data_IF_477814611769
#
_entry.id   IF_477814611769
#
_cell.length_a   1.000
_cell.length_b   1.000
_cell.length_c   1.000
_cell.angle_alpha   90.00
_cell.angle_beta   90.00
_cell.angle_gamma   90.00
#
_symmetry.space_group_name_H-M   'P 1'
#
loop_
_entity.id
_entity.type
_entity.pdbx_description
1 polymer ?
#
# COMPACT_ATOMS: atom_id res chain seq x y z
N UNK A 1 -9.66 0.98 -16.54
CA UNK A 1 -8.86 1.62 -15.43
C UNK A 1 -9.48 0.99 -14.07
N UNK A 2 -8.80 0.89 -12.92
CA UNK A 2 -9.35 0.18 -11.83
C UNK A 2 -7.95 -0.11 -10.88
N UNK A 3 -8.70 -0.03 -9.36
CA UNK A 3 -7.14 -0.29 -8.61
C UNK A 3 -6.85 -1.54 -8.40
N UNK A 4 -5.56 -1.46 -8.29
CA UNK A 4 -4.73 -2.53 -7.77
C UNK A 4 -4.40 -2.70 -6.36
N UNK A 5 -4.45 -3.94 -5.69
CA UNK A 5 -4.10 -4.12 -4.36
C UNK A 5 -2.72 -5.27 -4.22
N UNK A 6 -1.97 -4.29 -3.60
CA UNK A 6 -0.25 -4.91 -2.93
C UNK A 6 -0.76 -5.14 -2.05
N UNK A 7 -0.30 -6.63 -1.08
CA UNK A 7 0.06 -6.87 0.36
C UNK A 7 1.39 -7.27 0.51
N UNK A 8 1.92 -6.70 1.49
CA UNK A 8 3.26 -6.66 2.03
C UNK A 8 3.56 -8.03 2.22
N UNK A 9 4.75 -8.65 1.96
CA UNK A 9 5.16 -9.68 2.93
C UNK A 9 6.27 -9.64 3.72
N UNK A 10 6.67 -10.31 4.51
CA UNK A 10 7.53 -10.27 5.70
C UNK A 10 8.51 -9.81 5.26
N UNK A 11 9.15 -10.07 3.91
CA UNK A 11 10.18 -10.15 3.17
C UNK A 11 10.66 -8.35 2.56
N UNK A 12 9.18 -8.17 2.60
CA UNK A 12 9.04 -6.73 2.08
C UNK A 12 8.85 -6.73 0.43
N UNK A 13 8.54 -7.17 0.08
CA UNK A 13 8.22 -7.56 -1.30
C UNK A 13 6.66 -7.11 -1.25
N UNK A 14 6.20 -6.70 -2.57
CA UNK A 14 4.57 -6.36 -3.07
C UNK A 14 4.27 -7.67 -3.49
N UNK A 15 3.24 -7.79 -3.15
CA UNK A 15 2.16 -9.42 -3.74
C UNK A 15 1.10 -9.10 -4.43
N UNK A 16 0.46 -8.99 -5.79
CA UNK A 16 -0.53 -8.49 -6.12
C UNK A 16 -1.89 -9.59 -5.45
N UNK A 17 -3.10 -9.06 -4.99
CA UNK A 17 -3.65 -9.69 -4.39
C UNK A 17 -5.52 -9.22 -4.66
N UNK A 18 -6.20 -9.85 -5.07
CA UNK A 18 -7.54 -10.02 -5.16
C UNK A 18 -8.36 -8.68 -4.11
N UNK A 19 -8.47 -8.69 -2.99
CA UNK A 19 -8.47 -8.57 -1.53
C UNK A 19 -7.55 -7.96 -0.64
N UNK A 20 -8.08 -7.13 0.03
CA UNK A 20 -7.20 -6.50 1.55
C UNK A 20 -7.56 -7.60 2.58
N UNK A 21 -6.44 -8.31 3.20
CA UNK A 21 -6.42 -8.96 4.59
C UNK A 21 -6.84 -7.86 5.59
N UNK A 22 -6.81 -8.57 6.48
CA UNK A 22 -7.38 -8.16 7.39
C UNK A 22 -6.46 -7.18 8.83
N UNK A 23 -4.93 -8.59 9.19
CA UNK A 23 -4.28 -8.60 9.12
C UNK A 23 -2.63 -8.55 8.49
N UNK A 24 -3.03 -7.72 7.71
CA UNK A 24 -1.66 -7.56 6.59
C UNK A 24 -1.12 -6.10 6.35
N UNK A 25 -0.20 -5.35 5.93
CA UNK A 25 0.04 -4.26 5.78
C UNK A 25 -0.30 -4.50 4.23
N UNK A 26 -1.01 -3.39 3.23
CA UNK A 26 -1.24 -3.14 2.02
C UNK A 26 -1.11 -1.83 1.67
N UNK A 27 -0.90 -2.12 -0.29
CA UNK A 27 -0.91 -0.83 -0.72
C UNK A 27 -2.16 -0.50 -1.77
N UNK A 28 -2.91 0.18 -2.14
CA UNK A 28 -3.67 -0.07 -3.56
C UNK A 28 -3.55 1.45 -3.73
N UNK A 29 -3.32 1.06 -5.27
CA UNK A 29 -3.27 2.21 -6.50
C UNK A 29 -4.42 2.67 -6.89
N UNK A 30 -4.84 3.35 -6.97
CA UNK A 30 -6.03 3.82 -7.50
C UNK A 30 -5.43 4.85 -8.66
N UNK A 31 -5.33 4.42 -9.78
CA UNK A 31 -4.79 5.14 -11.20
C UNK A 31 -5.77 6.09 -11.72
N UNK A 32 -6.87 6.14 -11.30
CA UNK A 32 -8.34 6.97 -11.64
C UNK A 32 -7.68 8.20 -10.79
N UNK A 33 -8.30 7.90 -9.22
CA UNK A 33 -8.19 9.19 -8.30
C UNK A 33 -6.37 9.80 -8.22
N UNK A 34 -5.88 9.08 -8.64
CA UNK A 34 -3.83 9.44 -8.65
C UNK A 34 -3.58 9.66 -7.22
N UNK A 35 -4.14 8.41 -6.29
CA UNK A 35 -4.23 8.15 -5.00
C UNK A 35 -3.46 6.42 -4.28
N UNK A 36 -2.81 6.66 -3.85
CA UNK A 36 -2.01 5.51 -3.42
C UNK A 36 -1.91 5.68 -1.91
N UNK A 37 -3.46 4.46 -1.67
CA UNK A 37 -3.66 4.10 -0.71
C UNK A 37 -2.52 3.03 0.37
N UNK A 38 -2.61 3.84 1.80
CA UNK A 38 -2.04 2.85 2.77
C UNK A 38 -3.19 2.08 3.55
N UNK A 39 -3.25 0.70 3.50
CA UNK A 39 -3.39 -0.05 4.69
C UNK A 39 -3.00 -0.66 5.63
N UNK A 40 -2.99 -0.22 6.92
CA UNK A 40 -1.75 -0.91 8.05
C UNK A 40 -2.48 -1.34 9.15
N UNK A 41 -2.47 -2.16 9.21
CA UNK A 41 -3.22 -2.51 10.65
C UNK A 41 -2.50 -2.04 11.71
N UNK A 42 -3.59 -1.89 13.11
CA UNK A 42 -2.69 -1.20 14.11
C UNK A 42 -1.78 -2.57 14.98
N UNK A 43 -2.23 -3.28 14.49
CA UNK A 43 -1.12 -4.00 15.33
C UNK A 43 0.23 -5.01 14.21
N UNK A 44 0.24 -4.26 13.27
CA UNK A 44 1.00 -4.36 12.03
C UNK A 44 2.61 -4.12 13.03
N UNK A 45 3.57 -4.64 13.07
CA UNK A 45 4.87 -4.61 13.42
C UNK A 45 5.52 -3.15 12.75
N UNK A 46 6.19 -3.10 13.79
CA UNK A 46 6.91 -1.63 13.61
C UNK A 46 7.71 -1.84 11.68
N UNK A 47 8.35 -2.93 11.86
CA UNK A 47 8.49 -3.34 10.52
C UNK A 47 8.32 -2.96 9.28
N UNK A 48 7.25 -3.56 8.73
CA UNK A 48 5.62 -3.72 8.02
C UNK A 48 5.84 -2.37 7.41
N UNK A 49 5.46 -1.48 9.06
CA UNK A 49 5.15 0.05 8.77
C UNK A 49 6.18 0.60 7.69
N UNK A 50 7.25 0.50 8.38
CA UNK A 50 8.44 1.27 7.90
C UNK A 50 8.66 1.11 6.25
N UNK A 51 8.60 -1.00 5.90
CA UNK A 51 8.63 -1.22 4.63
C UNK A 51 7.17 -0.31 4.05
N UNK A 52 6.10 -0.37 4.21
CA UNK A 52 4.90 -0.03 3.40
C UNK A 52 4.90 1.49 3.32
N UNK A 53 5.30 2.45 4.00
CA UNK A 53 5.91 3.96 3.78
C UNK A 53 6.98 4.23 2.53
N UNK A 54 7.89 3.31 2.92
CA UNK A 54 9.20 3.09 1.72
C UNK A 54 8.67 2.74 0.27
N UNK A 55 7.81 1.78 0.36
CA UNK A 55 6.99 0.99 -0.59
C UNK A 55 5.97 2.18 -1.57
N UNK A 56 5.35 2.72 -0.49
CA UNK A 56 4.28 3.88 -1.25
C UNK A 56 5.25 5.02 -1.97
N UNK A 57 6.00 5.44 -1.20
CA UNK A 57 7.33 6.78 -1.51
C UNK A 57 7.70 6.04 -2.79
N UNK A 58 7.99 4.84 -2.85
CA UNK A 58 8.98 4.44 -4.23
C UNK A 58 7.67 4.03 -5.63
N UNK A 59 6.90 3.73 -5.51
CA UNK A 59 5.35 3.25 -6.09
C UNK A 59 4.67 4.75 -6.77
N UNK A 60 5.08 5.72 -5.61
CA UNK A 60 4.75 7.39 -6.18
C UNK A 60 6.01 7.66 -6.98
N UNK A 61 7.05 7.31 -7.11
CA UNK A 61 8.41 7.68 -7.85
C UNK A 61 7.95 7.57 -8.77
N UNK A 62 7.77 6.04 -8.91
CA UNK A 62 7.30 5.47 -10.43
C UNK A 62 6.88 5.74 -11.09
N UNK A 63 5.14 5.95 -10.48
CA UNK A 63 3.65 6.16 -10.83
C UNK A 63 3.29 7.50 -11.53
N UNK A 64 4.51 8.54 -10.72
CA UNK A 64 4.54 10.16 -11.23
C UNK A 64 4.39 11.12 -10.16
N UNK A 65 4.66 12.14 -9.68
CA UNK A 65 4.62 12.79 -8.73
C UNK A 65 3.19 13.72 -8.45
N UNK A 66 2.39 13.34 -9.51
CA UNK A 66 0.90 13.27 -9.52
C UNK A 66 0.22 12.93 -8.40
N UNK A 67 0.40 11.28 -7.96
CA UNK A 67 0.01 10.62 -7.01
C UNK A 67 -0.18 11.22 -5.51
N UNK A 68 -1.14 11.17 -5.00
CA UNK A 68 -0.99 11.47 -3.31
C UNK A 68 -1.06 10.10 -2.92
N UNK A 69 -0.89 10.09 -1.48
CA UNK A 69 -0.51 9.00 -0.44
C UNK A 69 -1.05 9.23 0.47
N UNK A 70 -2.27 7.97 0.62
CA UNK A 70 -3.35 8.13 1.98
C UNK A 70 -3.32 6.96 2.73
N UNK A 71 -3.30 7.32 3.57
CA UNK A 71 -3.76 6.06 4.87
C UNK A 71 -4.97 5.86 4.88
N UNK A 72 -5.35 4.45 4.71
CA UNK A 72 -6.67 3.98 5.18
C UNK A 72 -7.19 2.96 6.31
N UNK A 73 -7.87 3.13 7.72
CA UNK A 73 -7.44 1.56 8.22
C UNK A 73 -7.98 0.14 7.49
N UNK A 74 -7.01 -0.45 7.89
CA UNK A 74 -7.04 -1.47 7.55
C UNK A 74 -8.16 -2.20 8.76
N UNK A 75 -9.73 -2.66 8.75
CA UNK A 75 -10.82 -3.22 9.42
C UNK A 75 -10.75 -4.24 9.07
#
# INVERSE_FOLDING_TARGET
MGRQIYCITEEGELKSVSELGKDSCAIIIDTEEKIIYTAIPDNAPVRERFITARLAAELKRANGLVYKIQSIPAK
#
